data_IF_587892983847
#
_entry.id   IF_587892983847
#
_cell.length_a   1.000
_cell.length_b   1.000
_cell.length_c   1.000
_cell.angle_alpha   90.00
_cell.angle_beta   90.00
_cell.angle_gamma   90.00
#
_symmetry.space_group_name_H-M   'P 1'
#
loop_
_entity.id
_entity.type
_entity.pdbx_description
1 polymer ?
#
# COMPACT_ATOMS: atom_id res chain seq x y z
N UNK A 1 -11.57 31.29 2.29
CA UNK A 1 -10.01 30.45 2.77
C UNK A 1 -10.20 29.99 3.82
N UNK A 2 -9.92 28.73 4.14
CA UNK A 2 -10.71 28.51 5.62
C UNK A 2 -9.34 28.71 6.29
N UNK A 3 -9.28 29.84 7.05
CA UNK A 3 -7.62 29.73 8.06
C UNK A 3 -7.32 28.58 8.79
N UNK A 4 -8.15 27.84 8.89
CA UNK A 4 -8.05 26.61 10.27
C UNK A 4 -7.49 25.61 9.63
N UNK A 5 -7.37 25.12 8.21
CA UNK A 5 -6.77 24.02 7.29
C UNK A 5 -5.74 24.58 6.90
N UNK A 6 -5.34 25.95 6.51
CA UNK A 6 -3.69 26.18 6.80
C UNK A 6 -3.28 26.06 7.76
N UNK A 7 -3.64 26.44 9.09
CA UNK A 7 -2.90 26.35 9.97
C UNK A 7 -2.69 24.45 10.48
N UNK A 8 -3.50 23.94 10.41
CA UNK A 8 -3.01 22.76 10.65
C UNK A 8 -2.22 22.09 9.90
N UNK A 9 -2.12 22.28 8.59
CA UNK A 9 -1.15 22.47 7.59
C UNK A 9 0.43 22.54 8.36
N UNK A 10 -0.08 23.72 8.74
CA UNK A 10 1.31 24.42 9.03
C UNK A 10 2.01 23.33 10.56
N UNK A 11 1.10 23.27 11.58
CA UNK A 11 1.20 22.22 12.35
C UNK A 11 1.88 20.89 11.97
N UNK A 12 1.17 20.20 10.67
CA UNK A 12 1.65 19.22 10.31
C UNK A 12 3.00 19.25 9.76
N UNK A 13 3.45 20.09 9.37
CA UNK A 13 5.03 20.96 9.04
C UNK A 13 6.04 20.75 9.90
N UNK A 14 5.42 21.12 11.10
CA UNK A 14 6.47 21.07 12.43
C UNK A 14 6.44 20.04 13.11
N UNK A 15 5.39 19.04 12.73
CA UNK A 15 5.94 17.82 13.10
C UNK A 15 4.82 18.09 14.50
N UNK A 16 3.71 18.41 14.88
CA UNK A 16 2.92 18.54 15.84
C UNK A 16 2.03 17.99 16.01
N UNK A 17 1.76 17.08 15.46
CA UNK A 17 0.55 16.57 15.42
C UNK A 17 -0.25 16.21 16.06
N UNK A 18 -0.51 16.31 17.43
CA UNK A 18 -1.42 16.11 18.84
C UNK A 18 -2.08 17.46 18.49
N UNK A 19 -1.33 18.59 18.52
CA UNK A 19 -2.04 20.21 18.30
C UNK A 19 -2.77 19.84 17.01
N UNK A 20 -1.97 19.64 16.01
CA UNK A 20 -2.97 19.02 14.49
C UNK A 20 -4.15 18.64 14.66
N UNK A 21 -4.19 17.49 15.29
CA UNK A 21 -5.42 16.94 15.57
C UNK A 21 -6.53 17.56 16.43
N UNK A 22 -6.30 17.81 17.29
CA UNK A 22 -7.19 18.83 18.18
C UNK A 22 -7.80 19.89 17.44
N UNK A 23 -6.80 20.77 16.52
CA UNK A 23 -7.36 21.75 16.31
C UNK A 23 -8.75 21.27 14.72
N UNK A 24 -8.22 19.96 14.28
CA UNK A 24 -8.72 19.22 13.20
C UNK A 24 -10.57 18.33 13.65
N UNK A 25 -10.37 18.47 14.80
CA UNK A 25 -11.40 17.50 15.83
C UNK A 25 -12.41 18.75 16.21
N UNK A 26 -12.04 20.44 16.52
CA UNK A 26 -13.23 21.49 16.60
C UNK A 26 -13.63 21.74 14.81
N UNK A 27 -13.51 21.27 13.87
CA UNK A 27 -14.33 21.23 12.95
C UNK A 27 -15.02 20.45 12.81
N UNK A 28 -16.27 21.23 12.61
CA UNK A 28 -18.08 20.49 12.75
C UNK A 28 -17.82 19.86 11.47
N UNK A 29 -17.54 19.95 10.23
CA UNK A 29 -17.84 19.59 9.02
C UNK A 29 -16.64 18.99 8.42
N UNK A 30 -17.19 17.30 7.98
CA UNK A 30 -15.78 16.52 7.85
C UNK A 30 -16.45 16.16 6.40
N UNK A 31 -15.59 17.10 5.45
CA UNK A 31 -15.16 17.47 4.60
C UNK A 31 -14.40 16.70 3.71
N UNK A 32 -14.24 16.54 2.86
CA UNK A 32 -12.99 15.82 2.14
C UNK A 32 -11.48 16.22 2.18
N UNK A 33 -11.82 17.89 2.44
CA UNK A 33 -10.16 17.73 2.92
C UNK A 33 -9.80 17.45 4.22
N UNK A 34 -11.15 17.12 5.21
CA UNK A 34 -10.83 16.97 7.07
C UNK A 34 -10.32 15.40 6.59
N UNK A 35 -11.05 14.90 5.75
CA UNK A 35 -10.45 13.33 6.07
C UNK A 35 -8.97 13.03 5.28
N UNK A 36 -8.81 14.39 3.88
CA UNK A 36 -7.23 13.90 3.99
C UNK A 36 -6.32 14.35 4.90
N UNK A 37 -5.98 15.68 5.66
CA UNK A 37 -5.58 16.11 6.28
C UNK A 37 -5.65 15.04 7.59
N UNK A 38 -7.08 14.10 7.89
CA UNK A 38 -6.47 13.19 8.94
C UNK A 38 -5.52 11.77 8.55
N UNK A 39 -5.57 11.60 7.31
CA UNK A 39 -4.94 10.46 6.53
C UNK A 39 -3.29 10.84 6.52
N UNK A 40 -3.13 12.48 6.18
CA UNK A 40 -1.60 12.70 6.58
C UNK A 40 -1.20 12.76 7.82
N UNK A 41 -1.91 12.89 8.86
CA UNK A 41 -1.56 13.06 10.13
C UNK A 41 -1.42 11.57 10.83
N UNK A 42 -2.53 10.40 10.41
CA UNK A 42 -2.17 8.95 10.78
C UNK A 42 -0.96 8.75 9.92
N UNK A 43 -0.93 8.93 8.58
CA UNK A 43 0.31 8.46 7.82
C UNK A 43 1.76 9.10 8.61
N UNK A 44 1.62 9.98 9.00
CA UNK A 44 2.91 10.93 9.84
C UNK A 44 3.07 10.10 10.84
N UNK A 45 2.19 9.19 11.50
CA UNK A 45 2.19 8.82 13.04
C UNK A 45 2.45 7.38 12.76
N UNK A 46 2.40 6.89 11.90
CA UNK A 46 2.96 5.30 10.91
C UNK A 46 1.70 4.77 11.51
N UNK A 47 0.57 5.64 11.77
CA UNK A 47 -1.19 4.31 11.74
C UNK A 47 -1.35 4.45 10.53
N UNK A 48 -0.71 3.06 9.66
CA UNK A 48 -1.20 2.93 8.06
C UNK A 48 -2.74 2.85 7.90
N UNK A 49 -3.02 1.96 8.92
CA UNK A 49 -4.57 1.21 8.42
C UNK A 49 -5.92 2.44 8.61
N UNK A 50 -5.34 3.43 9.67
CA UNK A 50 -5.99 4.50 9.68
C UNK A 50 -6.16 5.53 8.92
N UNK A 51 -4.82 5.53 8.09
CA UNK A 51 -4.89 6.22 7.35
C UNK A 51 -4.98 5.95 5.88
N UNK A 52 -5.54 4.65 5.58
CA UNK A 52 -6.31 4.17 4.41
C UNK A 52 -7.74 4.25 4.52
N UNK A 53 -8.10 4.11 5.65
CA UNK A 53 -9.45 4.42 5.67
C UNK A 53 -9.89 5.87 5.98
N UNK A 54 -9.38 6.66 5.94
CA UNK A 54 -9.49 8.24 5.90
C UNK A 54 -8.98 8.92 4.54
N UNK A 55 -8.00 8.49 3.58
CA UNK A 55 -8.00 8.81 2.00
C UNK A 55 -8.60 7.97 1.65
N UNK A 56 -9.43 7.11 1.20
CA UNK A 56 -10.33 6.62 0.41
C UNK A 56 -11.69 7.36 0.73
N UNK A 57 -12.36 7.61 2.05
CA UNK A 57 -13.47 8.41 2.57
C UNK A 57 -12.91 9.81 1.45
N UNK A 58 -11.72 10.49 1.77
CA UNK A 58 -10.75 11.27 0.78
C UNK A 58 -11.62 11.72 -0.92
N UNK A 59 -10.95 10.28 -1.35
CA UNK A 59 -11.54 10.19 -2.72
C UNK A 59 -13.19 9.69 -3.07
N UNK A 60 -13.69 9.30 -2.23
CA UNK A 60 -15.16 8.93 -2.38
C UNK A 60 -15.47 10.19 -2.67
N UNK A 61 -15.28 11.09 -1.34
CA UNK A 61 -16.07 12.39 -1.37
C UNK A 61 -15.51 13.85 -2.38
N UNK A 62 -14.64 13.60 -3.06
CA UNK A 62 -13.77 14.77 -4.01
C UNK A 62 -12.93 13.47 -4.82
N UNK A 63 -13.35 13.04 -5.94
CA UNK A 63 -13.20 11.87 -6.98
C UNK A 63 -12.75 12.95 -7.70
N UNK A 64 -12.76 14.41 -7.91
CA UNK A 64 -12.17 15.13 -8.95
C UNK A 64 -10.71 15.82 -8.67
N UNK A 65 -10.11 15.08 -7.29
CA UNK A 65 -9.17 15.90 -7.11
C UNK A 65 -8.15 14.75 -6.71
N UNK A 66 -6.91 14.83 -8.01
CA UNK A 66 -6.10 13.93 -8.62
C UNK A 66 -5.03 14.44 -6.99
N UNK A 67 -4.67 15.23 -6.31
CA UNK A 67 -4.15 14.86 -4.98
C UNK A 67 -4.33 14.14 -3.96
N UNK A 68 -5.66 13.27 -3.64
CA UNK A 68 -6.31 12.76 -3.12
C UNK A 68 -6.19 11.70 -3.71
N UNK A 69 -5.83 11.56 -5.06
CA UNK A 69 -5.57 10.06 -5.56
C UNK A 69 -4.22 9.66 -5.64
N UNK A 70 -3.73 10.82 -5.86
CA UNK A 70 -1.78 10.10 -5.84
C UNK A 70 -2.06 9.45 -4.40
N UNK A 71 -2.00 10.17 -3.25
CA UNK A 71 -2.13 10.48 -1.50
C UNK A 71 -2.51 8.83 -1.32
N UNK A 72 -3.74 8.40 -2.24
CA UNK A 72 -4.51 6.91 -1.57
C UNK A 72 -3.13 5.87 -2.31
N UNK A 73 -3.18 5.75 -3.49
CA UNK A 73 -1.54 5.08 -4.58
C UNK A 73 -0.67 5.13 -3.87
N UNK A 74 -0.36 5.84 -2.88
CA UNK A 74 0.97 6.35 -2.05
C UNK A 74 1.13 5.44 -0.89
N UNK A 75 -0.37 5.46 -0.20
CA UNK A 75 -0.59 4.91 0.65
C UNK A 75 -1.05 3.25 0.33
N UNK A 76 -1.25 2.92 -0.48
CA UNK A 76 -1.99 1.31 -0.78
C UNK A 76 -0.37 1.05 -1.70
N UNK A 77 0.76 1.63 -2.12
CA UNK A 77 1.94 0.68 -2.26
C UNK A 77 2.25 0.02 -1.23
N UNK A 78 2.75 -1.28 -1.34
CA UNK A 78 3.87 -1.69 -0.45
C UNK A 78 5.15 -0.83 -0.01
N UNK A 79 5.14 -0.45 1.52
CA UNK A 79 6.12 0.63 1.86
C UNK A 79 7.55 0.64 1.08
N UNK A 80 7.54 0.96 0.18
CA UNK A 80 8.82 1.43 -0.91
C UNK A 80 8.72 1.39 -2.44
N UNK A 81 7.23 0.34 -2.76
CA UNK A 81 7.32 0.27 -4.66
C UNK A 81 6.80 1.49 -5.06
N UNK A 82 7.33 1.75 -6.17
CA UNK A 82 6.71 2.54 -7.38
C UNK A 82 5.94 2.96 -7.58
N UNK A 83 4.62 3.81 -7.88
CA UNK A 83 3.24 3.88 -7.97
C UNK A 83 2.81 2.86 -9.28
N UNK A 84 1.75 1.55 -8.89
CA UNK A 84 1.45 0.65 -10.39
C UNK A 84 1.57 1.90 -11.65
N UNK A 85 2.41 1.42 -12.97
CA UNK A 85 1.86 2.49 -13.86
C UNK A 85 3.46 3.36 -14.02
N UNK A 86 4.42 3.13 -13.08
CA UNK A 86 5.77 3.72 -12.86
C UNK A 86 6.88 3.09 -12.94
N UNK A 87 6.86 1.86 -13.16
CA UNK A 87 7.99 0.48 -13.12
C UNK A 87 8.61 1.33 -14.45
N UNK A 88 9.85 1.58 -14.85
CA UNK A 88 10.26 1.72 -16.04
C UNK A 88 10.12 0.03 -16.83
N UNK A 89 9.73 0.10 -18.02
CA UNK A 89 10.03 -0.79 -18.89
C UNK A 89 10.78 -2.07 -18.42
N UNK A 90 10.83 -2.88 -18.28
CA UNK A 90 11.87 -3.98 -18.10
C UNK A 90 12.87 -4.30 -19.26
N UNK A 91 14.44 -3.94 -19.00
CA UNK A 91 14.96 -3.64 -20.14
C UNK A 91 14.67 -4.92 -21.51
N UNK A 92 14.29 -4.23 -22.83
CA UNK A 92 13.89 -5.01 -23.47
C UNK A 92 14.32 -6.49 -23.70
N UNK A 93 14.92 -7.43 -23.16
CA UNK A 93 15.39 -8.58 -23.51
C UNK A 93 14.44 -9.77 -22.67
N UNK A 94 14.04 -9.08 -21.58
CA UNK A 94 12.90 -10.16 -20.85
C UNK A 94 11.10 -10.27 -21.43
N UNK A 95 10.88 -10.59 -22.72
CA UNK A 95 9.65 -11.28 -23.29
C UNK A 95 10.33 -13.24 -23.53
N UNK A 96 9.74 -13.28 -22.63
CA UNK A 96 9.13 -15.01 -23.00
C UNK A 96 7.98 -15.40 -22.27
N UNK A 97 6.92 -15.66 -23.16
CA UNK A 97 5.80 -16.05 -22.85
C UNK A 97 5.63 -17.48 -22.16
N UNK A 98 5.10 -17.51 -20.61
CA UNK A 98 4.92 -18.24 -20.21
C UNK A 98 6.04 -19.44 -19.04
N UNK A 99 5.91 -18.40 -18.48
CA UNK A 99 6.75 -18.90 -17.02
C UNK A 99 5.97 -18.15 -15.89
N UNK A 100 5.54 -18.86 -14.78
CA UNK A 100 5.02 -18.48 -13.52
C UNK A 100 6.05 -18.50 -12.21
N UNK A 101 7.46 -19.23 -12.47
CA UNK A 101 8.12 -19.51 -11.00
C UNK A 101 9.47 -18.87 -12.06
N UNK A 102 10.25 -17.56 -11.18
CA UNK A 102 11.41 -17.21 -11.89
C UNK A 102 12.96 -17.98 -11.46
N UNK A 103 12.71 -19.17 -12.22
CA UNK A 103 13.63 -20.25 -12.46
C UNK A 103 13.95 -20.69 -14.08
N UNK A 104 14.40 -20.37 -14.40
CA UNK A 104 15.00 -20.56 -15.94
C UNK A 104 16.56 -20.38 -16.29
N UNK A 105 17.14 -21.58 -15.69
CA UNK A 105 18.66 -22.29 -16.52
C UNK A 105 18.37 -23.54 -16.35
N UNK A 106 18.44 -24.15 -18.24
CA UNK A 106 18.26 -25.48 -18.67
C UNK A 106 17.91 -26.83 -17.65
N UNK A 107 16.43 -27.01 -18.20
CA UNK A 107 16.27 -28.15 -18.27
C UNK A 107 15.01 -28.91 -17.20
N UNK A 108 14.39 -27.76 -16.53
CA UNK A 108 13.24 -28.19 -15.45
C UNK A 108 11.76 -28.16 -16.11
N UNK A 109 11.32 -27.93 -17.52
CA UNK A 109 10.52 -28.50 -18.35
C UNK A 109 9.46 -29.83 -18.92
N UNK A 110 10.35 -30.93 -18.69
CA UNK A 110 9.61 -32.57 -18.91
C UNK A 110 9.38 -32.34 -17.67
N UNK A 111 7.99 -33.42 -17.89
CA UNK A 111 7.36 -33.77 -16.37
C UNK A 111 7.12 -32.71 -15.11
N UNK A 112 5.47 -32.48 -15.48
CA UNK A 112 4.91 -32.28 -14.35
C UNK A 112 5.07 -31.92 -12.84
N UNK A 113 5.74 -31.12 -12.87
CA UNK A 113 6.43 -30.34 -11.08
C UNK A 113 5.22 -29.41 -10.81
N UNK A 114 4.41 -29.18 -11.45
CA UNK A 114 2.94 -27.96 -10.80
C UNK A 114 2.37 -28.95 -10.47
N UNK A 115 2.14 -30.21 -10.36
CA UNK A 115 1.49 -31.02 -9.33
C UNK A 115 1.91 -32.04 -8.02
N UNK A 116 3.30 -31.92 -8.04
CA UNK A 116 4.05 -32.49 -6.77
C UNK A 116 4.65 -31.06 -6.09
N UNK A 117 4.95 -29.88 -6.00
CA UNK A 117 5.05 -28.75 -5.52
C UNK A 117 3.79 -28.29 -4.83
N UNK A 118 2.55 -28.45 -5.23
CA UNK A 118 1.45 -28.16 -4.99
C UNK A 118 1.49 -29.10 -3.72
N UNK A 119 1.64 -30.43 -3.99
CA UNK A 119 1.45 -31.75 -2.21
C UNK A 119 2.59 -31.45 -1.48
N UNK A 120 3.55 -31.01 -1.79
CA UNK A 120 4.95 -30.69 -0.33
C UNK A 120 4.72 -28.91 0.16
N UNK A 121 4.32 -28.04 -0.25
CA UNK A 121 3.71 -27.00 0.23
C UNK A 121 2.32 -26.92 1.10
N UNK A 122 1.27 -27.63 0.92
CA UNK A 122 0.58 -27.72 1.66
C UNK A 122 0.79 -28.31 3.14
N UNK A 123 1.89 -29.28 3.25
CA UNK A 123 2.33 -30.04 4.54
C UNK A 123 2.85 -29.47 5.75
N UNK A 124 2.96 -28.23 5.50
CA UNK A 124 3.91 -26.99 6.41
C UNK A 124 3.51 -26.45 7.13
N UNK A 125 1.56 -26.31 6.76
CA UNK A 125 0.94 -24.91 7.14
C UNK A 125 0.14 -25.79 8.02
N UNK A 126 -0.04 -27.10 8.75
CA UNK A 126 -0.96 -27.53 10.01
C UNK A 126 -0.41 -28.88 10.55
N UNK A 127 1.03 -29.14 11.19
CA UNK A 127 1.87 -29.60 11.75
C UNK A 127 1.53 -31.42 11.72
N UNK A 128 2.56 -32.01 11.77
CA UNK A 128 2.73 -32.98 12.00
C UNK A 128 4.14 -33.64 11.44
N UNK A 129 4.98 -34.17 12.73
CA UNK A 129 6.11 -34.74 12.53
C UNK A 129 6.34 -35.55 11.54
N UNK A 130 7.01 -36.74 10.79
CA UNK A 130 7.37 -37.77 10.34
C UNK A 130 8.17 -37.85 9.35
N UNK A 131 9.66 -38.21 9.58
CA UNK A 131 10.50 -37.70 8.12
C UNK A 131 11.11 -36.77 8.22
N UNK A 132 13.00 -37.17 8.44
CA UNK A 132 13.74 -35.50 8.19
C UNK A 132 14.13 -36.00 6.48
N UNK A 133 14.45 -34.69 6.35
CA UNK A 133 14.29 -34.92 4.43
C UNK A 133 15.84 -34.63 4.59
N UNK A 134 16.14 -35.12 3.49
CA UNK A 134 18.02 -35.71 3.29
C UNK A 134 17.88 -34.78 2.16
#
# INVERSE_FOLDING_TARGET
MDLTYYEIQELIKQKKYTKANYSLQQIKERNAVWHYLSSLIAYKREWFDAAKRHIKQAVELDNTNDIYKKFYVKLMGPHGGPPPGHRPPPPPNYRQPGCCCGCCDDGCCKVNCCHLICADSCCECMGGDLISCI
#
